data_IF_661583424496
#
_entry.id   IF_661583424496
#
_cell.length_a   1.000
_cell.length_b   1.000
_cell.length_c   1.000
_cell.angle_alpha   90.00
_cell.angle_beta   90.00
_cell.angle_gamma   90.00
#
_symmetry.space_group_name_H-M   'P 1'
#
loop_
_entity.id
_entity.type
_entity.pdbx_description
1 polymer ?
#
# COMPACT_ATOMS: atom_id res chain seq x y z
N UNK A 1 -11.86 -5.10 17.35
CA UNK A 1 -11.27 -6.52 17.92
C UNK A 1 -10.64 -7.21 16.62
N UNK A 2 -11.15 -7.58 15.75
CA UNK A 2 -10.69 -7.97 14.52
C UNK A 2 -9.80 -7.17 13.37
N UNK A 3 -9.91 -5.98 13.73
CA UNK A 3 -9.20 -5.18 12.82
C UNK A 3 -7.47 -5.44 13.28
N UNK A 4 -7.54 -5.61 14.96
CA UNK A 4 -6.33 -5.48 15.57
C UNK A 4 -6.22 -7.07 15.16
N UNK A 5 -6.73 -7.99 15.12
CA UNK A 5 -5.88 -9.48 14.51
C UNK A 5 -5.18 -9.54 13.21
N UNK A 6 -6.47 -8.81 11.85
CA UNK A 6 -5.94 -8.65 11.18
C UNK A 6 -4.50 -7.94 10.43
N UNK A 7 -4.04 -6.83 11.31
CA UNK A 7 -2.86 -5.95 11.35
C UNK A 7 -1.76 -6.96 12.22
N UNK A 8 -2.02 -7.49 13.14
CA UNK A 8 -1.25 -8.34 13.97
C UNK A 8 -0.84 -9.43 12.67
N UNK A 9 -1.64 -10.15 12.32
CA UNK A 9 -1.26 -10.96 11.22
C UNK A 9 -0.33 -10.55 9.75
N UNK A 10 -1.34 -9.48 9.21
CA UNK A 10 -0.58 -8.35 8.21
C UNK A 10 1.22 -7.98 8.85
N UNK A 11 1.73 -7.87 10.11
CA UNK A 11 3.03 -7.74 10.48
C UNK A 11 3.32 -9.03 10.39
N UNK A 12 3.32 -10.17 11.02
CA UNK A 12 3.50 -11.65 11.48
C UNK A 12 3.82 -12.50 9.52
N UNK A 13 3.07 -11.96 8.71
CA UNK A 13 3.18 -12.55 7.37
C UNK A 13 4.40 -11.41 6.76
N UNK A 14 4.99 -10.81 7.38
CA UNK A 14 5.51 -9.55 6.71
C UNK A 14 4.83 -8.66 5.31
N UNK A 15 3.17 -8.83 5.33
CA UNK A 15 3.16 -8.11 3.96
C UNK A 15 2.80 -6.48 3.87
N UNK A 16 3.15 -5.94 4.48
CA UNK A 16 3.49 -4.44 4.62
C UNK A 16 4.83 -4.07 4.51
N UNK A 17 5.88 -5.00 3.83
CA UNK A 17 6.52 -4.27 3.25
C UNK A 17 6.96 -5.22 1.92
N UNK A 18 7.86 -4.78 1.14
CA UNK A 18 8.48 -4.97 -0.44
C UNK A 18 10.29 -5.31 0.50
N UNK A 19 10.69 -5.86 -0.06
CA UNK A 19 12.33 -6.19 0.18
C UNK A 19 13.06 -6.49 -0.94
N UNK A 20 12.45 -7.36 -1.99
CA UNK A 20 12.95 -7.32 -3.13
C UNK A 20 12.89 -6.70 -4.16
N UNK A 21 14.08 -6.14 -4.87
CA UNK A 21 13.96 -5.18 -6.31
C UNK A 21 13.12 -6.05 -7.20
N UNK A 22 12.89 -7.31 -7.15
CA UNK A 22 12.31 -7.72 -8.66
C UNK A 22 10.64 -7.38 -8.22
N UNK A 23 10.28 -6.34 -7.93
CA UNK A 23 8.93 -5.85 -8.18
C UNK A 23 8.03 -6.17 -9.06
N UNK A 24 8.59 -6.60 -9.95
CA UNK A 24 8.15 -6.74 -11.71
C UNK A 24 7.99 -8.49 -11.81
N UNK A 25 8.71 -9.07 -10.70
CA UNK A 25 8.90 -10.56 -11.18
C UNK A 25 8.83 -10.99 -12.37
N UNK A 26 10.02 -10.15 -12.63
CA UNK A 26 11.04 -10.82 -13.96
C UNK A 26 11.40 -11.97 -14.42
N UNK A 27 12.22 -12.30 -13.10
CA UNK A 27 12.84 -14.10 -12.86
C UNK A 27 11.65 -15.07 -12.83
N UNK A 28 11.41 -15.40 -14.18
CA UNK A 28 10.09 -16.89 -14.38
C UNK A 28 10.89 -18.05 -13.81
N UNK A 29 12.64 -17.50 -13.93
CA UNK A 29 12.92 -19.13 -13.78
C UNK A 29 12.90 -19.76 -12.07
N UNK A 30 12.94 -18.78 -11.32
CA UNK A 30 12.31 -19.11 -10.00
C UNK A 30 11.06 -19.68 -9.60
N UNK A 31 11.17 -20.86 -9.78
CA UNK A 31 9.63 -21.37 -8.97
C UNK A 31 8.86 -21.10 -7.47
N UNK A 32 9.95 -20.61 -7.12
CA UNK A 32 9.69 -20.40 -5.51
C UNK A 32 9.43 -18.51 -5.71
N UNK A 33 9.64 -17.79 -6.74
CA UNK A 33 9.57 -16.11 -6.43
C UNK A 33 7.84 -16.64 -6.27
N UNK A 34 7.21 -15.41 -5.72
CA UNK A 34 5.82 -15.00 -6.03
C UNK A 34 5.42 -14.30 -7.26
N UNK A 35 4.12 -14.90 -7.39
CA UNK A 35 3.83 -14.56 -9.01
C UNK A 35 3.00 -12.82 -8.70
N UNK A 36 3.22 -12.22 -10.50
CA UNK A 36 2.35 -10.75 -10.31
C UNK A 36 1.11 -10.74 -9.89
N UNK A 37 0.39 -11.91 -9.54
CA UNK A 37 -1.05 -11.66 -8.94
C UNK A 37 -0.92 -12.41 -7.55
N UNK A 38 -0.04 -12.65 -7.21
CA UNK A 38 0.26 -13.46 -5.71
C UNK A 38 0.63 -11.86 -5.04
N UNK A 39 1.95 -11.33 -5.49
CA UNK A 39 2.21 -9.73 -5.36
C UNK A 39 1.03 -8.78 -5.02
N UNK A 40 0.14 -8.55 -6.00
CA UNK A 40 -0.62 -7.61 -6.06
C UNK A 40 -1.60 -8.14 -5.11
N UNK A 41 -1.54 -9.07 -4.99
CA UNK A 41 -3.22 -9.62 -3.97
C UNK A 41 -2.64 -9.24 -2.54
N UNK A 42 -1.12 -9.70 -2.18
CA UNK A 42 -0.74 -8.91 -1.03
C UNK A 42 -0.35 -7.57 -0.73
N UNK A 43 -0.32 -6.78 -1.54
CA UNK A 43 -0.26 -5.45 -1.82
C UNK A 43 -2.15 -5.27 -1.22
N UNK A 44 -2.68 -5.17 -2.04
CA UNK A 44 -4.32 -5.21 -2.07
C UNK A 44 -4.72 -5.50 -0.22
N UNK A 45 -4.44 -6.85 -0.17
CA UNK A 45 -4.70 -7.22 0.94
C UNK A 45 -3.74 -6.17 2.22
N UNK A 46 -2.71 -5.61 2.39
CA UNK A 46 -2.06 -4.97 3.15
C UNK A 46 -2.76 -3.60 3.29
N UNK A 47 -3.47 -2.97 1.71
CA UNK A 47 -4.06 -1.76 2.11
C UNK A 47 -5.17 -1.83 2.27
N UNK A 48 -5.66 -3.08 2.31
CA UNK A 48 -7.03 -3.11 3.19
C UNK A 48 -7.11 -3.33 4.37
N UNK A 49 -6.44 -3.85 5.04
CA UNK A 49 -6.46 -3.42 6.62
C UNK A 49 -5.69 -2.01 7.62
N UNK A 50 -5.13 -1.27 6.19
CA UNK A 50 -4.58 0.48 6.56
C UNK A 50 -6.05 1.03 6.47
N UNK A 51 -7.03 0.71 5.75
CA UNK A 51 -7.81 1.42 5.26
C UNK A 51 -9.34 0.83 6.30
N UNK A 52 -9.23 -0.51 6.77
CA UNK A 52 -10.16 -0.64 8.13
C UNK A 52 -9.33 -0.60 8.98
N UNK A 53 -8.51 -0.23 9.69
CA UNK A 53 -8.00 0.32 10.82
C UNK A 53 -8.09 1.62 11.15
N UNK A 54 -7.68 2.75 9.79
CA UNK A 54 -8.24 3.98 9.81
C UNK A 54 -9.57 4.00 10.42
N UNK A 55 -10.57 3.25 9.73
CA UNK A 55 -12.05 3.19 9.65
C UNK A 55 -12.18 3.12 11.40
N UNK A 56 -12.11 2.12 11.67
CA UNK A 56 -11.35 0.96 13.01
C UNK A 56 -11.60 2.61 14.10
N UNK A 57 -10.48 3.25 13.83
CA UNK A 57 -10.02 3.95 14.71
C UNK A 57 -10.40 5.49 14.29
N UNK A 58 -11.38 5.67 13.72
CA UNK A 58 -11.92 6.99 13.25
C UNK A 58 -11.21 8.19 12.84
N UNK A 59 -10.16 7.39 12.12
CA UNK A 59 -8.86 8.47 12.02
C UNK A 59 -7.95 9.27 12.31
N UNK A 60 -8.20 8.50 14.35
CA UNK A 60 -7.28 9.31 14.95
C UNK A 60 -6.37 8.03 15.43
N UNK A 61 -5.01 8.90 15.30
CA UNK A 61 -3.79 8.09 15.31
C UNK A 61 -3.80 7.21 16.59
N UNK A 62 -3.85 7.59 17.64
CA UNK A 62 -4.39 6.92 19.02
C UNK A 62 -4.81 5.58 19.18
N UNK A 63 -5.96 5.62 17.99
CA UNK A 63 -6.95 4.75 17.92
C UNK A 63 -6.39 3.79 16.62
N UNK A 64 -5.53 4.10 15.78
CA UNK A 64 -5.27 3.02 14.61
C UNK A 64 -4.11 2.43 15.31
N UNK A 65 -3.74 1.31 14.56
CA UNK A 65 -2.73 0.13 14.86
C UNK A 65 -1.97 0.09 13.91
N UNK A 66 -2.04 1.13 13.00
CA UNK A 66 -1.09 0.96 12.05
C UNK A 66 -0.43 2.18 11.45
N UNK A 67 0.65 2.55 11.80
CA UNK A 67 1.57 3.32 11.12
C UNK A 67 2.05 3.59 9.91
N UNK A 68 1.68 4.77 9.00
CA UNK A 68 1.96 4.94 7.38
C UNK A 68 3.72 4.67 7.01
N UNK A 69 4.62 5.24 8.56
CA UNK A 69 5.93 4.55 8.27
C UNK A 69 6.74 3.10 8.27
N UNK A 70 5.32 2.46 8.85
CA UNK A 70 5.66 0.92 8.64
C UNK A 70 5.37 -0.05 7.23
N UNK A 71 4.32 0.86 6.38
CA UNK A 71 3.83 0.54 5.54
C UNK A 71 4.82 0.80 3.98
N UNK A 72 5.65 -0.30 3.64
CA UNK A 72 6.79 -0.38 2.93
C UNK A 72 6.43 -0.87 1.37
N UNK A 73 5.37 -0.68 0.68
CA UNK A 73 4.78 -1.29 -0.44
C UNK A 73 4.08 -0.31 -1.25
N UNK A 74 4.03 -0.33 -2.29
CA UNK A 74 3.68 0.36 -3.54
C UNK A 74 1.63 0.12 -3.33
N UNK A 75 1.27 1.47 -3.57
CA UNK A 75 -0.07 1.28 -4.53
C UNK A 75 -0.55 0.01 -5.06
N UNK A 76 -1.87 -0.69 -4.98
CA UNK A 76 -2.59 -1.18 -5.59
C UNK A 76 -2.24 -0.92 -7.26
N UNK A 77 -1.69 -1.72 -8.40
CA UNK A 77 -2.47 -0.94 -9.68
C UNK A 77 -3.75 -1.05 -9.99
N UNK A 78 -3.87 -0.69 -11.39
CA UNK A 78 -5.47 -0.96 -11.72
C UNK A 78 -5.99 -1.97 -12.12
N UNK A 79 -7.39 -1.86 -11.77
CA UNK A 79 -7.85 -3.38 -12.57
C UNK A 79 -7.52 -4.26 -13.86
N UNK A 80 -6.96 -3.67 -15.00
CA UNK A 80 -6.78 -4.12 -16.18
C UNK A 80 -5.45 -4.83 -15.97
N UNK A 81 -4.58 -4.26 -15.26
CA UNK A 81 -3.27 -4.97 -14.93
C UNK A 81 -3.15 -5.35 -14.24
N UNK A 82 -4.02 -5.58 -13.23
CA UNK A 82 -3.93 -7.21 -12.25
C UNK A 82 -4.84 -7.96 -13.07
N UNK A 83 -5.74 -7.72 -13.39
CA UNK A 83 -6.99 -9.22 -14.00
C UNK A 83 -5.61 -9.66 -15.33
N UNK A 84 -4.96 -8.85 -15.78
CA UNK A 84 -4.38 -9.31 -17.10
C UNK A 84 -2.74 -9.96 -16.37
N UNK A 85 -2.53 -10.14 -15.40
CA UNK A 85 -1.66 -9.99 -14.68
C UNK A 85 -0.16 -9.54 -15.13
N UNK A 86 -0.30 -7.94 -15.62
CA UNK A 86 0.91 -7.16 -16.26
C UNK A 86 1.66 -6.56 -14.69
N UNK A 87 3.14 -6.51 -14.97
CA UNK A 87 3.95 -6.49 -13.73
C UNK A 87 3.99 -4.56 -13.64
N UNK A 88 3.44 -3.77 -12.88
CA UNK A 88 3.17 -2.74 -12.56
C UNK A 88 3.94 -1.89 -11.25
N UNK A 89 4.95 -1.32 -11.45
CA UNK A 89 5.00 -0.16 -10.86
C UNK A 89 4.19 1.21 -10.70
N UNK A 90 4.29 1.26 -9.40
CA UNK A 90 3.27 2.29 -8.75
C UNK A 90 3.74 3.20 -7.99
N UNK A 91 2.76 4.29 -7.76
CA UNK A 91 3.58 5.33 -6.27
C UNK A 91 2.79 4.29 -5.55
N UNK A 92 4.52 5.30 -4.28
CA UNK A 92 3.96 4.87 -2.53
C UNK A 92 2.48 5.53 -2.26
N UNK A 93 2.34 5.42 -1.10
CA UNK A 93 1.78 6.34 -0.22
C UNK A 93 1.80 7.93 -0.56
N UNK A 94 3.32 8.27 -0.53
CA UNK A 94 3.25 9.81 -0.76
C UNK A 94 3.43 9.81 -2.65
N UNK A 95 2.46 10.75 -2.52
CA UNK A 95 2.37 11.38 -4.28
C UNK A 95 4.03 11.93 -4.84
N UNK A 96 4.01 10.82 -6.13
CA UNK A 96 5.33 11.49 -6.83
C UNK A 96 6.52 10.08 -6.59
N UNK A 97 6.25 9.40 -5.48
CA UNK A 97 7.18 8.37 -4.76
C UNK A 97 7.26 6.98 -5.23
N UNK A 98 8.17 6.63 -5.44
CA UNK A 98 8.15 5.41 -5.80
C UNK A 98 9.12 4.57 -4.33
N UNK A 99 8.86 3.29 -4.39
CA UNK A 99 9.95 2.32 -3.79
C UNK A 99 11.71 2.56 -4.01
N UNK A 100 12.32 2.26 -2.76
CA UNK A 100 13.38 3.33 -3.43
C UNK A 100 14.82 2.72 -3.64
N UNK A 101 14.08 1.15 -3.65
CA UNK A 101 15.37 0.13 -3.58
C UNK A 101 15.20 -0.14 -5.44
N UNK A 102 14.22 0.53 -5.94
CA UNK A 102 14.06 0.10 -7.41
C UNK A 102 14.81 0.66 -8.06
N UNK A 103 15.71 -0.25 -8.69
CA UNK A 103 16.53 0.65 -10.19
C UNK A 103 15.92 1.63 -10.65
N UNK A 104 16.14 2.72 -11.54
CA UNK A 104 15.96 3.91 -12.02
C UNK A 104 15.39 3.12 -13.48
N UNK A 105 16.02 2.07 -13.98
CA UNK A 105 15.76 1.86 -15.25
C UNK A 105 14.26 1.19 -14.93
N UNK A 106 13.50 0.19 -14.18
CA UNK A 106 12.60 -0.33 -14.30
C UNK A 106 11.05 0.81 -13.75
N UNK A 107 11.29 2.22 -13.18
CA UNK A 107 10.85 3.32 -13.01
C UNK A 107 9.66 3.83 -14.17
N UNK A 108 9.02 3.30 -14.78
CA UNK A 108 8.09 4.68 -15.55
C UNK A 108 7.92 5.85 -15.15
N UNK A 109 8.20 6.55 -16.67
CA UNK A 109 8.03 7.89 -16.17
C UNK A 109 6.96 8.47 -15.61
N UNK A 110 6.05 7.99 -15.47
CA UNK A 110 4.63 8.03 -15.17
C UNK A 110 4.29 6.96 -13.95
N UNK A 111 4.42 6.60 -12.83
CA UNK A 111 3.85 5.39 -11.89
C UNK A 111 2.50 5.53 -11.50
N UNK A 112 2.48 6.64 -11.69
CA UNK A 112 0.77 6.85 -11.20
C UNK A 112 -0.36 6.54 -12.25
N UNK A 113 0.15 6.01 -13.73
CA UNK A 113 -0.83 6.07 -14.63
C UNK A 113 -1.12 4.13 -14.60
N UNK A 114 -0.35 3.46 -13.65
CA UNK A 114 -0.40 2.11 -13.32
C UNK A 114 -1.47 1.57 -12.11
N UNK A 115 -2.09 3.75 -11.77
CA UNK A 115 -2.49 3.10 -9.93
C UNK A 115 -3.82 3.20 -10.54
N UNK A 116 -5.15 2.96 -9.81
CA UNK A 116 -6.22 2.69 -9.73
C UNK A 116 -7.21 2.80 -9.17
N UNK A 117 -8.38 2.82 -9.58
CA UNK A 117 -9.61 3.43 -8.10
C UNK A 117 -9.12 2.78 -6.95
N UNK A 118 -8.65 2.03 -6.33
CA UNK A 118 -8.17 1.68 -4.92
C UNK A 118 -6.58 2.30 -4.53
N UNK A 119 -6.21 2.54 -5.32
CA UNK A 119 -4.85 3.49 -5.05
C UNK A 119 -5.63 4.73 -4.54
N UNK A 120 -6.44 5.20 -5.46
CA UNK A 120 -6.97 6.62 -5.34
C UNK A 120 -7.22 6.53 -3.89
N UNK A 121 -8.16 5.70 -3.36
CA UNK A 121 -9.31 5.83 -2.34
C UNK A 121 -8.41 5.64 -1.37
N UNK A 122 -7.31 4.48 -1.26
CA UNK A 122 -5.96 4.70 0.23
C UNK A 122 -5.70 5.95 -0.05
N UNK A 123 -5.18 6.93 -0.84
CA UNK A 123 -4.83 8.37 -0.41
C UNK A 123 -5.69 9.27 -0.28
N UNK A 124 -7.64 8.92 -0.57
CA UNK A 124 -8.31 9.73 0.28
C UNK A 124 -8.42 9.13 1.10
N UNK A 125 -8.37 8.33 1.99
CA UNK A 125 -8.48 7.71 3.39
C UNK A 125 -6.98 8.67 3.99
N UNK A 126 -5.88 8.48 3.36
CA UNK A 126 -4.77 8.88 4.44
C UNK A 126 -4.82 10.33 4.66
N UNK A 127 -5.25 11.37 3.59
CA UNK A 127 -6.02 12.08 3.15
C UNK A 127 -7.02 12.95 4.70
N UNK A 128 -7.75 11.41 4.33
CA UNK A 128 -8.71 12.45 5.82
C UNK A 128 -8.36 12.06 7.01
N UNK A 129 -7.58 11.16 7.39
CA UNK A 129 -6.73 10.82 8.13
C UNK A 129 -5.90 12.05 9.17
N UNK A 130 -5.18 12.77 7.87
CA UNK A 130 -4.70 14.35 7.87
C UNK A 130 -5.54 15.48 8.40
N UNK A 131 -6.50 15.31 7.70
CA UNK A 131 -7.47 16.36 8.50
C UNK A 131 -7.86 15.97 9.74
N UNK A 132 -8.06 15.03 10.03
CA UNK A 132 -8.94 14.67 11.19
C UNK A 132 -7.82 14.85 12.30
N UNK A 133 -6.22 14.88 11.78
CA UNK A 133 -5.55 15.33 13.04
C UNK A 133 -5.35 16.68 12.99
N UNK A 134 -5.55 17.17 11.92
CA UNK A 134 -5.37 18.97 12.46
C UNK A 134 -6.42 19.60 13.04
N UNK A 135 -8.02 18.94 12.68
CA UNK A 135 -9.21 19.34 13.47
C UNK A 135 -8.63 19.02 14.54
N UNK A 136 -8.30 17.71 15.35
CA UNK A 136 -8.03 17.26 16.46
C UNK A 136 -7.24 18.35 17.50
N UNK A 137 -6.05 18.60 16.94
CA UNK A 137 -4.83 19.22 17.51
C UNK A 137 -4.79 20.87 17.04
N UNK A 138 -5.75 21.23 16.19
CA UNK A 138 -6.42 23.25 16.30
C UNK A 138 -7.82 23.26 17.02
N UNK A 139 -8.37 22.24 17.12
CA UNK A 139 -10.17 22.34 17.16
C UNK A 139 -10.59 22.52 18.89
N UNK A 140 -9.82 22.82 19.52
CA UNK A 140 -10.21 23.26 21.22
C UNK A 140 -9.60 24.93 21.44
N UNK A 141 -9.10 25.74 20.82
CA UNK A 141 -8.53 26.89 21.27
C UNK A 141 -9.80 27.91 22.06
#
# INVERSE_FOLDING_TARGET
MISGLAVRMAHALKINAEYNADVLCADERDAAAPSVASRESRRRLMWACYVLDAWAGSGVDQLTLLRESDIKIQLPCNERNFGLRIPSVTETLGVGHVLQFLPPAIVPRRPAANMGIMAYYIRVVALWKRIVRYVAGHGLG
#
